data_IF_099256861068
#
_entry.id   IF_099256861068
#
_cell.length_a   1.000
_cell.length_b   1.000
_cell.length_c   1.000
_cell.angle_alpha   90.00
_cell.angle_beta   90.00
_cell.angle_gamma   90.00
#
_symmetry.space_group_name_H-M   'P 1'
#
loop_
_entity.id
_entity.type
_entity.pdbx_description
1 polymer ?
#
# COMPACT_ATOMS: atom_id res chain seq x y z
N UNK A 1 -6.89 -17.24 -5.58
CA UNK A 1 -7.67 -18.25 -4.39
C UNK A 1 -9.21 -17.31 -4.05
N UNK A 2 -9.29 -15.98 -4.48
CA UNK A 2 -10.81 -15.48 -4.05
C UNK A 2 -11.66 -16.28 -4.82
N UNK A 3 -11.78 -16.41 -6.25
CA UNK A 3 -12.69 -16.62 -7.00
C UNK A 3 -13.26 -18.34 -7.11
N UNK A 4 -12.32 -18.90 -6.27
CA UNK A 4 -12.67 -20.40 -5.58
C UNK A 4 -13.93 -20.27 -4.56
N UNK A 5 -13.93 -19.75 -4.13
CA UNK A 5 -15.17 -19.49 -2.83
C UNK A 5 -16.40 -18.51 -3.15
N UNK A 6 -16.52 -17.87 -3.75
CA UNK A 6 -17.32 -17.16 -4.38
C UNK A 6 -19.01 -17.87 -5.10
N UNK A 7 -20.39 -17.45 -4.54
CA UNK A 7 -21.29 -18.49 -5.43
C UNK A 7 -21.25 -17.94 -6.48
N UNK A 8 -21.98 -19.08 -7.45
CA UNK A 8 -22.41 -18.82 -8.74
C UNK A 8 -22.94 -17.72 -9.98
N UNK A 9 -23.07 -16.78 -8.06
CA UNK A 9 -23.51 -15.61 -9.11
C UNK A 9 -22.69 -14.95 -10.19
N UNK A 10 -23.16 -14.70 -11.40
CA UNK A 10 -22.76 -14.01 -12.53
C UNK A 10 -22.11 -12.71 -11.83
N UNK A 11 -20.80 -12.33 -11.83
CA UNK A 11 -19.93 -11.32 -11.36
C UNK A 11 -20.39 -10.36 -12.84
N UNK A 12 -20.58 -9.00 -12.50
CA UNK A 12 -20.46 -8.28 -13.92
C UNK A 12 -19.20 -7.63 -13.55
N UNK A 13 -18.25 -8.12 -14.39
CA UNK A 13 -16.79 -7.07 -14.51
C UNK A 13 -17.40 -6.05 -15.51
N UNK A 14 -16.30 -4.85 -14.54
CA UNK A 14 -16.47 -3.68 -15.06
C UNK A 14 -14.58 -3.44 -15.62
N UNK A 15 -15.04 -3.24 -17.11
CA UNK A 15 -13.41 -2.76 -17.88
C UNK A 15 -13.58 -1.67 -17.18
N UNK A 16 -12.12 -1.30 -16.94
CA UNK A 16 -11.59 -0.26 -16.35
C UNK A 16 -11.44 0.70 -17.61
N UNK A 17 -11.69 1.94 -17.78
CA UNK A 17 -11.62 3.11 -18.70
C UNK A 17 -10.31 3.54 -19.00
N UNK A 18 -9.08 3.11 -19.83
CA UNK A 18 -8.04 3.59 -19.67
C UNK A 18 -7.86 5.46 -19.80
N UNK A 19 -7.65 5.91 -19.04
CA UNK A 19 -7.86 7.85 -19.11
C UNK A 19 -6.05 7.49 -20.31
N UNK A 20 -5.94 8.62 -20.91
CA UNK A 20 -4.74 9.12 -21.15
C UNK A 20 -3.82 9.51 -20.11
N UNK A 21 -4.45 10.14 -19.12
CA UNK A 21 -3.72 10.40 -17.52
C UNK A 21 -4.22 9.34 -16.77
N UNK A 22 -2.71 8.96 -15.78
CA UNK A 22 -2.87 8.23 -14.61
C UNK A 22 -3.57 8.76 -14.30
N UNK A 23 -3.39 9.78 -13.67
CA UNK A 23 -4.06 10.45 -12.62
C UNK A 23 -6.06 10.17 -12.43
N UNK A 24 -6.57 10.57 -14.04
CA UNK A 24 -7.97 10.11 -13.77
C UNK A 24 -8.13 8.85 -13.76
N UNK A 25 -7.34 8.13 -13.96
CA UNK A 25 -7.61 6.25 -13.90
C UNK A 25 -7.55 6.43 -12.86
N UNK A 26 -7.00 6.48 -11.59
CA UNK A 26 -6.92 6.75 -10.41
C UNK A 26 -8.31 7.04 -9.35
N UNK A 27 -8.15 8.26 -9.69
CA UNK A 27 -9.49 8.84 -9.70
C UNK A 27 -11.04 7.75 -10.35
N UNK A 28 -11.26 7.52 -10.94
CA UNK A 28 -12.03 6.78 -11.77
C UNK A 28 -12.21 5.72 -10.86
N UNK A 29 -11.52 4.94 -10.55
CA UNK A 29 -11.06 3.57 -9.48
C UNK A 29 -11.30 3.52 -8.12
N UNK A 30 -10.95 5.03 -7.62
CA UNK A 30 -11.42 5.46 -6.40
C UNK A 30 -13.02 5.55 -6.02
N UNK A 31 -13.26 6.57 -7.26
CA UNK A 31 -14.89 6.56 -7.03
C UNK A 31 -16.03 4.86 -7.18
N UNK A 32 -15.23 4.15 -8.25
CA UNK A 32 -15.77 2.68 -8.28
C UNK A 32 -16.15 1.84 -6.85
N UNK A 33 -14.68 2.13 -6.28
CA UNK A 33 -14.53 1.14 -4.93
C UNK A 33 -14.51 1.80 -3.82
N UNK A 34 -14.69 3.31 -3.59
CA UNK A 34 -14.83 3.63 -2.60
C UNK A 34 -16.46 3.08 -2.10
N UNK A 35 -17.65 3.02 -2.48
CA UNK A 35 -18.62 2.39 -1.43
C UNK A 35 -17.96 1.21 -0.97
N UNK A 36 -17.60 0.13 -1.34
CA UNK A 36 -17.53 -1.14 -1.07
C UNK A 36 -15.83 -0.65 0.07
N UNK A 37 -15.05 -0.17 -0.10
CA UNK A 37 -13.71 0.58 0.87
C UNK A 37 -14.74 0.76 2.34
N UNK A 38 -15.97 1.94 1.70
CA UNK A 38 -16.60 2.03 3.15
C UNK A 38 -17.37 1.81 4.20
N UNK A 39 -18.11 0.38 2.98
CA UNK A 39 -18.75 -0.84 3.97
C UNK A 39 -18.09 -1.44 4.80
N UNK A 40 -16.90 -1.71 4.26
CA UNK A 40 -16.06 -2.77 4.88
C UNK A 40 -15.35 -1.83 6.35
N UNK A 41 -15.03 -0.58 6.19
CA UNK A 41 -14.85 -0.07 7.11
C UNK A 41 -16.05 -0.14 8.36
N UNK A 42 -17.12 0.53 7.71
CA UNK A 42 -18.30 0.49 8.52
C UNK A 42 -18.25 -0.93 9.53
N UNK A 43 -18.26 -2.23 8.23
CA UNK A 43 -18.38 -3.31 9.12
C UNK A 43 -17.65 -3.47 10.74
N UNK A 44 -16.28 -2.58 10.86
CA UNK A 44 -15.62 -2.41 11.62
C UNK A 44 -14.07 -2.97 11.62
N UNK A 45 -13.71 -2.86 9.95
CA UNK A 45 -12.52 -3.64 9.53
C UNK A 45 -11.98 -2.20 9.66
N UNK A 46 -10.59 -1.76 10.32
CA UNK A 46 -9.75 -1.02 10.68
C UNK A 46 -9.29 -0.57 9.92
N UNK A 47 -8.11 -1.24 8.77
CA UNK A 47 -7.57 -0.73 8.00
C UNK A 47 -8.04 -1.72 6.74
N UNK A 48 -7.74 -0.62 5.59
CA UNK A 48 -8.08 -1.12 4.05
C UNK A 48 -6.73 -1.38 3.44
N UNK A 49 -6.02 -2.23 2.75
CA UNK A 49 -4.94 -2.01 1.75
C UNK A 49 -5.56 -2.80 0.33
N UNK A 50 -5.67 -1.83 -0.48
CA UNK A 50 -6.53 -2.01 -1.98
C UNK A 50 -5.57 -1.99 -3.01
N UNK A 51 -4.54 -3.19 -3.47
CA UNK A 51 -3.83 -3.27 -4.20
C UNK A 51 -4.62 -3.25 -5.34
N UNK A 52 -3.71 -2.45 -6.57
CA UNK A 52 -4.55 -1.95 -7.95
C UNK A 52 -3.46 -2.40 -8.74
N UNK A 53 -2.79 -3.30 -9.05
CA UNK A 53 -1.48 -3.48 -9.85
C UNK A 53 -0.51 -2.22 -10.07
N UNK A 54 -0.64 -1.68 -11.51
CA UNK A 54 0.41 -0.96 -12.14
C UNK A 54 -0.15 0.73 -11.57
N UNK A 55 -1.68 0.37 -11.13
CA UNK A 55 -1.76 1.70 -10.26
C UNK A 55 -1.83 2.16 -8.83
N UNK A 56 -0.48 0.73 -8.45
CA UNK A 56 -0.69 1.28 -6.90
C UNK A 56 -1.51 0.65 -5.68
N UNK A 57 -1.56 1.50 -4.87
CA UNK A 57 -2.08 0.73 -3.63
C UNK A 57 -3.27 1.93 -3.17
N UNK A 58 -4.32 1.79 -2.37
CA UNK A 58 -5.13 2.43 -1.39
C UNK A 58 -4.81 2.20 -0.07
N UNK A 59 -4.62 3.13 0.64
CA UNK A 59 -4.93 2.85 2.30
C UNK A 59 -5.60 3.71 2.94
N UNK A 60 -6.60 2.91 3.67
CA UNK A 60 -7.53 3.73 4.47
C UNK A 60 -7.64 3.30 5.73
N UNK A 61 -8.22 4.19 6.69
CA UNK A 61 -8.20 3.70 7.86
C UNK A 61 -9.41 4.78 8.27
N UNK A 62 -9.58 3.94 9.60
CA UNK A 62 -10.80 4.31 10.59
C UNK A 62 -10.38 5.64 11.33
N UNK A 63 -10.99 7.04 10.85
CA UNK A 63 -10.40 7.83 11.63
C UNK A 63 -9.54 7.64 13.62
N UNK A 64 -9.90 6.99 14.07
CA UNK A 64 -9.21 6.36 15.55
C UNK A 64 -8.18 5.76 15.86
N UNK A 65 -8.03 4.69 14.53
CA UNK A 65 -6.45 3.66 14.74
C UNK A 65 -5.15 4.53 14.66
N UNK A 66 -4.88 4.43 15.85
CA UNK A 66 -3.47 4.66 16.20
C UNK A 66 -2.99 3.03 15.89
N UNK A 67 -2.40 2.86 15.05
CA UNK A 67 -1.73 1.71 14.80
C UNK A 67 -0.05 1.97 15.29
N UNK A 68 0.32 2.75 15.97
CA UNK A 68 1.71 3.39 16.03
C UNK A 68 2.13 3.13 17.56
N UNK A 69 1.15 3.08 18.47
CA UNK A 69 1.11 2.93 19.86
C UNK A 69 1.75 1.55 20.92
N UNK A 70 1.76 0.61 19.93
CA UNK A 70 2.03 -0.75 20.65
C UNK A 70 3.33 -1.60 19.60
N UNK A 71 3.98 -1.05 19.07
CA UNK A 71 4.79 -1.51 18.70
C UNK A 71 6.06 -2.22 19.75
N UNK A 72 5.99 -3.26 20.05
CA UNK A 72 6.93 -3.69 20.78
C UNK A 72 8.67 -4.21 19.28
N UNK A 73 9.10 -3.29 19.64
CA UNK A 73 10.32 -3.71 18.83
C UNK A 73 10.73 -5.06 18.59
N UNK A 74 10.21 -5.96 17.82
CA UNK A 74 10.79 -7.15 17.42
C UNK A 74 12.58 -6.88 17.46
N UNK A 75 13.43 -8.17 16.83
CA UNK A 75 14.76 -7.93 17.49
C UNK A 75 14.78 -7.28 15.83
N UNK A 76 15.40 -6.46 15.72
CA UNK A 76 16.24 -5.90 14.31
C UNK A 76 16.92 -6.53 13.54
N UNK A 77 16.68 -6.86 12.31
CA UNK A 77 17.62 -7.42 11.44
C UNK A 77 18.13 -6.75 10.66
N UNK A 78 20.03 -6.99 9.89
CA UNK A 78 20.44 -6.04 9.86
C UNK A 78 19.82 -5.27 8.11
N UNK A 79 19.17 -6.31 7.40
CA UNK A 79 18.22 -6.04 6.17
C UNK A 79 17.28 -4.17 6.94
N UNK A 80 16.66 -4.78 8.30
CA UNK A 80 15.86 -3.73 8.81
C UNK A 80 16.39 -2.32 8.90
N UNK A 81 17.66 -2.63 9.53
CA UNK A 81 18.43 -1.46 10.45
C UNK A 81 18.71 -0.95 9.12
N UNK A 82 19.12 -1.11 7.96
CA UNK A 82 19.66 -0.43 7.04
C UNK A 82 18.53 0.24 6.37
N UNK A 83 17.42 -0.45 6.25
CA UNK A 83 16.15 0.31 5.53
C UNK A 83 15.75 1.31 6.32
N UNK A 84 15.73 1.39 7.75
CA UNK A 84 15.84 2.26 8.51
C UNK A 84 16.58 3.60 8.47
N UNK A 85 17.85 3.21 8.63
CA UNK A 85 18.85 4.34 8.42
C UNK A 85 18.65 4.90 6.73
N UNK A 86 18.61 4.25 6.12
CA UNK A 86 17.70 5.49 4.85
C UNK A 86 16.65 6.01 4.58
N UNK A 87 16.15 5.73 5.17
CA UNK A 87 14.55 6.10 5.32
C UNK A 87 13.72 7.24 6.54
N UNK A 88 14.90 7.15 7.54
CA UNK A 88 15.29 8.64 8.67
C UNK A 88 14.83 9.81 7.95
N UNK A 89 14.07 10.28 7.95
CA UNK A 89 13.72 12.19 8.20
C UNK A 89 13.21 11.93 6.51
N UNK A 90 12.77 10.70 5.84
CA UNK A 90 12.32 11.28 4.38
C UNK A 90 10.91 11.12 4.37
N UNK A 91 9.89 11.12 5.24
CA UNK A 91 8.55 11.54 5.66
C UNK A 91 8.12 11.74 6.91
N UNK A 92 7.54 12.98 7.08
CA UNK A 92 7.42 13.62 8.26
C UNK A 92 5.55 12.80 8.41
N UNK A 93 5.85 11.31 9.26
CA UNK A 93 5.02 10.55 9.45
C UNK A 93 3.64 11.05 10.22
N UNK A 94 4.45 12.59 11.28
CA UNK A 94 3.22 13.09 11.55
C UNK A 94 2.43 13.93 10.97
N UNK A 95 2.41 14.28 9.74
CA UNK A 95 1.76 15.07 8.81
C UNK A 95 0.68 14.71 8.41
N UNK A 96 0.70 13.37 8.01
CA UNK A 96 -0.73 12.50 7.16
C UNK A 96 -1.79 12.10 7.91
N UNK A 97 -1.26 11.57 9.61
CA UNK A 97 -1.92 10.98 10.59
C UNK A 97 -2.20 12.27 11.42
N UNK A 98 -1.74 13.79 11.42
CA UNK A 98 -2.45 14.60 11.85
C UNK A 98 -3.45 14.95 11.01
N UNK A 99 -3.55 15.00 9.64
CA UNK A 99 -4.21 15.30 8.26
C UNK A 99 -5.73 14.82 8.47
N UNK A 100 -5.63 13.24 9.24
CA UNK A 100 -6.73 12.97 9.21
C UNK A 100 -7.35 13.29 10.70
N UNK A 101 -6.87 14.00 11.42
CA UNK A 101 -7.34 14.14 13.23
C UNK A 101 -7.85 15.54 12.96
N UNK A 102 -7.50 15.87 11.73
CA UNK A 102 -8.15 17.82 12.03
C UNK A 102 -9.48 17.71 11.18
N UNK A 103 -10.69 17.72 11.88
CA UNK A 103 -12.02 17.85 11.81
C UNK A 103 -12.63 18.28 10.80
N UNK A 104 -12.49 17.11 10.10
CA UNK A 104 -13.55 16.72 8.79
C UNK A 104 -14.27 14.91 9.00
N UNK A 105 -15.47 15.30 9.04
CA UNK A 105 -16.70 13.92 8.86
C UNK A 105 -16.36 13.27 7.37
N UNK A 106 -14.92 13.38 6.66
CA UNK A 106 -14.63 13.08 5.51
C UNK A 106 -13.63 11.54 5.81
N UNK A 107 -13.86 10.38 5.56
CA UNK A 107 -12.98 9.66 5.12
C UNK A 107 -11.57 9.95 4.11
N UNK A 108 -10.35 9.90 4.61
CA UNK A 108 -9.42 10.29 3.66
C UNK A 108 -8.85 8.80 3.16
N UNK A 109 -7.98 8.89 1.88
CA UNK A 109 -7.72 7.55 1.52
C UNK A 109 -6.38 7.87 0.88
N UNK A 110 -5.65 6.97 0.94
CA UNK A 110 -3.86 7.52 0.69
C UNK A 110 -3.93 6.80 -0.42
N UNK A 111 -3.41 7.26 -1.65
CA UNK A 111 -2.66 6.53 -2.86
C UNK A 111 -1.15 6.35 -2.94
N UNK A 112 -0.82 5.25 -2.67
CA UNK A 112 0.33 4.85 -2.95
C UNK A 112 0.76 4.80 -4.51
N UNK A 113 1.49 5.47 -5.34
CA UNK A 113 1.67 4.80 -6.59
C UNK A 113 2.65 3.50 -6.74
N UNK A 114 1.98 2.77 -7.80
CA UNK A 114 3.39 1.59 -8.39
C UNK A 114 4.43 2.37 -9.13
N UNK A 115 5.88 1.69 -8.62
CA UNK A 115 6.81 1.76 -9.52
C UNK A 115 6.72 1.27 -10.94
N UNK A 116 7.57 2.10 -11.98
CA UNK A 116 7.45 1.48 -13.41
C UNK A 116 8.55 0.13 -13.17
N UNK A 117 8.01 -0.96 -13.40
CA UNK A 117 8.82 -2.06 -13.68
C UNK A 117 8.54 -3.00 -14.93
N UNK A 118 10.05 -3.35 -15.00
CA UNK A 118 10.20 -4.69 -16.38
C UNK A 118 9.89 -6.18 -15.79
N UNK A 119 8.26 -6.67 -15.85
CA UNK A 119 7.46 -7.49 -15.62
C UNK A 119 8.11 -8.58 -16.58
N UNK A 120 8.68 -9.70 -15.37
CA UNK A 120 8.83 -10.95 -15.60
C UNK A 120 7.56 -11.84 -15.35
N UNK A 121 7.36 -11.55 -14.36
CA UNK A 121 6.32 -12.74 -13.88
C UNK A 121 5.28 -11.87 -13.14
N UNK A 122 4.00 -11.80 -12.63
CA UNK A 122 2.96 -11.12 -11.94
C UNK A 122 2.79 -11.56 -10.59
N UNK A 123 2.98 -13.07 -10.22
CA UNK A 123 2.65 -13.83 -9.64
C UNK A 123 3.78 -14.25 -8.15
N UNK A 124 2.96 -13.70 -6.80
CA UNK A 124 3.69 -13.30 -5.63
C UNK A 124 3.79 -11.83 -5.42
N UNK A 125 3.35 -11.13 -6.59
CA UNK A 125 3.64 -9.80 -6.02
C UNK A 125 2.61 -8.96 -4.77
N UNK A 126 1.53 -9.46 -4.63
CA UNK A 126 0.66 -9.55 -3.81
C UNK A 126 1.11 -10.40 -2.21
N UNK A 127 1.79 -11.37 -2.17
CA UNK A 127 2.17 -11.74 -1.06
C UNK A 127 3.10 -10.58 -0.85
N UNK A 128 4.55 -10.89 -1.38
CA UNK A 128 5.03 -9.76 -1.05
C UNK A 128 5.34 -8.37 -0.60
N UNK A 129 4.08 -7.76 -1.47
CA UNK A 129 3.62 -6.76 -0.77
C UNK A 129 3.06 -7.20 0.47
N UNK A 130 2.18 -8.00 0.89
CA UNK A 130 2.31 -7.88 2.49
C UNK A 130 3.11 -8.72 3.61
N UNK A 131 4.09 -9.24 3.17
CA UNK A 131 5.18 -10.30 3.48
C UNK A 131 6.08 -8.34 3.62
N UNK A 132 6.54 -8.33 2.51
CA UNK A 132 7.20 -6.43 2.56
C UNK A 132 6.77 -5.36 3.73
N UNK A 133 5.25 -5.10 3.81
CA UNK A 133 4.60 -4.31 4.83
C UNK A 133 4.66 -4.89 6.21
N UNK A 134 4.59 -5.76 6.49
CA UNK A 134 4.52 -6.52 8.05
C UNK A 134 5.71 -6.73 8.31
N UNK A 135 7.08 -6.96 7.60
CA UNK A 135 8.49 -6.80 8.05
C UNK A 135 8.46 -5.61 8.41
N UNK A 136 8.34 -4.61 7.63
CA UNK A 136 8.66 -3.08 7.71
C UNK A 136 8.24 -2.64 9.62
N UNK A 137 6.70 -3.01 9.38
CA UNK A 137 6.28 -2.59 10.60
C UNK A 137 6.50 -3.11 11.98
N UNK A 138 7.20 -4.52 11.46
CA UNK A 138 8.03 -5.23 12.80
C UNK A 138 9.20 -4.51 13.29
N UNK A 139 9.64 -4.08 11.83
CA UNK A 139 11.25 -3.32 11.95
C UNK A 139 10.81 -1.78 13.12
N UNK A 140 9.69 -1.34 12.87
CA UNK A 140 9.53 0.03 13.51
C UNK A 140 8.89 1.40 12.50
N UNK A 141 8.72 0.53 11.49
CA UNK A 141 7.72 1.89 10.42
C UNK A 141 6.47 1.79 10.94
N UNK A 142 6.26 3.25 10.19
CA UNK A 142 4.35 3.59 10.30
C UNK A 142 3.92 2.88 9.04
N UNK A 143 2.46 2.42 9.37
CA UNK A 143 1.86 1.93 8.38
C UNK A 143 1.76 2.41 6.81
N UNK A 144 1.96 3.63 6.19
CA UNK A 144 2.21 4.11 4.89
C UNK A 144 3.67 3.98 4.69
N UNK A 145 4.26 4.13 6.11
CA UNK A 145 5.90 4.08 5.48
C UNK A 145 6.27 2.16 5.14
N UNK A 146 5.48 1.50 6.01
CA UNK A 146 5.77 -0.07 5.69
C UNK A 146 4.41 -0.92 4.56
N UNK A 147 3.81 0.07 3.78
CA UNK A 147 3.40 -0.46 2.88
C UNK A 147 3.85 0.22 1.42
N UNK A 148 4.77 1.67 1.30
CA UNK A 148 5.73 1.91 0.42
C UNK A 148 6.66 0.77 0.42
N UNK A 149 7.46 0.52 1.56
CA UNK A 149 8.32 -1.00 1.51
C UNK A 149 7.90 -2.05 0.74
N UNK A 150 6.25 -2.63 1.33
CA UNK A 150 5.85 -3.55 0.34
C UNK A 150 5.60 -2.82 -0.71
N UNK A 151 5.17 -2.41 -1.42
CA UNK A 151 5.20 -1.31 -3.07
C UNK A 151 6.42 -1.82 -3.45
N UNK A 152 7.75 -1.07 -2.63
CA UNK A 152 9.06 -1.54 -3.54
C UNK A 152 9.30 -2.89 -3.58
N UNK A 153 8.62 -3.83 -2.55
CA UNK A 153 9.55 -5.55 -2.70
C UNK A 153 8.74 -6.37 -3.74
N UNK A 154 6.92 -5.66 -3.71
CA UNK A 154 6.49 -5.74 -4.84
C UNK A 154 6.85 -5.89 -5.94
N UNK A 155 7.37 -4.92 -6.72
CA UNK A 155 8.29 -4.29 -8.05
C UNK A 155 9.40 -5.39 -8.01
N UNK A 156 10.30 -5.41 -7.05
CA UNK A 156 11.68 -6.71 -7.30
C UNK A 156 10.42 -8.02 -7.23
N UNK A 157 9.65 -8.66 -6.69
CA UNK A 157 9.12 -9.22 -7.23
C UNK A 157 8.54 -9.80 -8.67
N UNK A 158 7.94 -8.70 -8.84
CA UNK A 158 7.26 -8.54 -10.69
C UNK A 158 8.26 -8.86 -11.52
N UNK A 159 9.95 -8.49 -11.09
CA UNK A 159 10.90 -8.23 -12.13
C UNK A 159 11.75 -9.45 -12.04
N UNK A 160 11.18 -10.47 -11.21
CA UNK A 160 11.58 -11.86 -10.96
C UNK A 160 10.79 -13.04 -11.64
N UNK A 161 11.56 -14.22 -11.88
CA UNK A 161 10.97 -15.39 -12.56
C UNK A 161 10.14 -16.10 -11.18
N UNK A 162 10.98 -16.48 -10.14
CA UNK A 162 10.34 -16.75 -8.31
C UNK A 162 9.21 -15.85 -8.05
N UNK A 163 8.17 -16.16 -7.70
CA UNK A 163 7.18 -15.50 -6.57
C UNK A 163 8.15 -14.68 -5.70
N UNK A 164 8.64 -14.95 -4.62
CA UNK A 164 9.41 -14.28 -3.56
C UNK A 164 10.87 -13.99 -4.36
N UNK A 165 11.35 -12.86 -4.73
CA UNK A 165 13.25 -12.56 -5.25
C UNK A 165 13.72 -13.22 -4.18
N UNK A 166 14.68 -14.03 -4.93
CA UNK A 166 15.90 -14.71 -3.93
C UNK A 166 16.81 -13.57 -3.29
N UNK A 167 17.21 -12.37 -4.13
CA UNK A 167 17.76 -11.44 -3.58
C UNK A 167 17.31 -10.10 -3.36
N UNK A 168 17.48 -10.08 -2.14
CA UNK A 168 16.59 -8.33 -1.54
C UNK A 168 17.30 -7.31 -0.71
N UNK A 169 17.56 -5.83 -2.20
CA UNK A 169 18.54 -5.15 -1.58
C UNK A 169 18.26 -4.23 -0.63
N UNK A 170 18.44 -4.19 0.86
CA UNK A 170 17.82 -2.91 1.53
C UNK A 170 17.84 -1.35 1.07
N UNK A 171 19.03 -1.49 0.06
CA UNK A 171 19.72 -0.03 -0.63
C UNK A 171 18.44 0.30 -1.18
N UNK A 172 18.07 -0.43 -2.62
CA UNK A 172 17.38 -0.34 -3.49
C UNK A 172 15.51 -0.79 -2.63
N UNK A 173 15.38 -0.87 -2.12
CA UNK A 173 14.06 -1.18 -1.55
C UNK A 173 14.00 -0.15 -1.04
N UNK A 174 14.89 0.41 -0.57
CA UNK A 174 14.68 1.92 0.44
C UNK A 174 14.34 3.19 -0.82
N UNK A 175 15.28 3.37 -1.84
CA UNK A 175 15.08 4.09 -2.56
C UNK A 175 13.53 3.97 -3.28
N UNK A 176 13.59 3.17 -3.69
CA UNK A 176 11.81 2.61 -4.27
C UNK A 176 10.92 3.52 -3.41
N UNK A 177 11.23 2.70 -1.95
CA UNK A 177 10.00 3.45 -0.98
C UNK A 177 10.05 4.52 -0.86
N UNK A 178 10.90 5.42 -0.98
CA UNK A 178 11.12 6.98 -0.50
C UNK A 178 10.26 7.59 -1.91
N UNK A 179 10.70 7.11 -3.25
CA UNK A 179 9.96 7.19 -4.41
C UNK A 179 8.16 7.28 -4.29
N UNK A 180 8.42 6.26 -3.87
CA UNK A 180 6.71 6.03 -3.65
C UNK A 180 5.95 7.23 -2.82
N UNK A 181 6.67 7.37 -1.78
CA UNK A 181 6.04 7.93 -0.42
C UNK A 181 6.03 9.31 -1.14
N UNK A 182 7.40 10.15 -2.09
CA UNK A 182 7.12 11.21 -2.15
C UNK A 182 6.18 11.60 -3.38
N UNK A 183 5.86 10.65 -4.23
CA UNK A 183 4.33 10.81 -4.84
C UNK A 183 3.16 10.30 -4.55
N UNK A 184 3.09 10.07 -3.46
CA UNK A 184 1.93 9.76 -2.60
C UNK A 184 0.56 10.60 -2.37
N UNK A 185 -0.31 10.77 -2.62
CA UNK A 185 -1.63 11.77 -3.05
C UNK A 185 -2.91 11.03 -1.76
N UNK A 186 -3.16 11.90 -1.08
CA UNK A 186 -4.50 12.28 -0.61
C UNK A 186 -5.77 12.13 -1.24
N UNK A 187 -6.82 11.05 -1.26
CA UNK A 187 -7.55 11.10 -2.06
C UNK A 187 -9.21 11.59 -0.82
N UNK A 188 -10.11 12.25 -0.93
CA UNK A 188 -11.06 12.72 -0.20
C UNK A 188 -12.34 11.85 -0.92
N UNK A 189 -13.41 11.65 -0.23
CA UNK A 189 -14.45 11.10 -0.27
C UNK A 189 -15.74 12.05 -0.31
N UNK A 190 -16.36 12.68 -1.29
CA UNK A 190 -16.81 14.25 -1.41
C UNK A 190 -18.32 13.85 -0.02
#
# INVERSE_FOLDING_TARGET
MANSLSPSVKYNFHTIEQFKEKADTVEYIFQMLSPAMFFLLEKGIKLLIVTLGSNGVFICCKEHTNFMKDQHKCKQTPFSRQLLEKMDGCFPSNNLVNLCRESSSRTCVFHLPAISASVISLTGAGDCLVGGALSALCAGFDIIQSVAVGVAIAKASVESEANIPDDISAASIADDAQSVLHSAKVLWCK
#
